data_IF_091526153570
#
_entry.id   IF_091526153570
#
_cell.length_a   1.000
_cell.length_b   1.000
_cell.length_c   1.000
_cell.angle_alpha   90.00
_cell.angle_beta   90.00
_cell.angle_gamma   90.00
#
_symmetry.space_group_name_H-M   'P 1'
#
loop_
_entity.id
_entity.type
_entity.pdbx_description
1 polymer ?
#
# COMPACT_ATOMS: atom_id res chain seq x y z
N UNK A 1 -3.40 9.15 -33.30
CA UNK A 1 -3.31 10.14 -32.10
C UNK A 1 -3.28 8.39 -31.05
N UNK A 2 -2.08 8.19 -30.31
CA UNK A 2 -2.15 7.23 -29.40
C UNK A 2 -0.73 7.78 -29.04
N UNK A 3 -1.08 8.21 -27.43
CA UNK A 3 0.09 8.23 -26.55
C UNK A 3 -0.43 7.03 -25.33
N UNK A 4 0.65 5.88 -26.07
CA UNK A 4 0.34 5.03 -24.87
C UNK A 4 1.33 5.46 -23.76
N UNK A 5 0.67 4.67 -22.88
CA UNK A 5 1.20 4.85 -21.60
C UNK A 5 2.73 4.66 -20.90
N UNK A 6 2.56 6.24 -19.86
CA UNK A 6 3.76 5.71 -19.04
C UNK A 6 3.98 4.84 -18.01
N UNK A 7 4.61 3.48 -18.96
CA UNK A 7 5.51 2.68 -18.28
C UNK A 7 6.51 3.26 -17.78
N UNK A 8 6.63 3.48 -16.60
CA UNK A 8 8.43 4.37 -16.13
C UNK A 8 9.10 2.95 -15.55
N UNK A 9 10.29 3.14 -16.76
CA UNK A 9 11.07 1.61 -16.51
C UNK A 9 12.44 2.49 -14.59
N UNK A 10 11.82 2.91 -14.73
CA UNK A 10 12.83 3.43 -13.46
C UNK A 10 12.24 3.88 -11.53
N UNK A 11 11.78 2.98 -11.09
CA UNK A 11 11.65 3.27 -9.69
C UNK A 11 12.45 3.39 -8.99
N UNK A 12 13.41 4.56 -8.59
CA UNK A 12 13.92 4.91 -7.57
C UNK A 12 12.96 4.62 -6.32
N UNK A 13 14.21 4.29 -5.45
CA UNK A 13 13.46 3.86 -3.83
C UNK A 13 12.88 5.11 -2.83
N UNK A 14 13.69 5.80 -3.46
CA UNK A 14 12.94 7.39 -3.29
C UNK A 14 11.51 7.46 -3.51
N UNK A 15 10.76 6.88 -4.00
CA UNK A 15 9.77 7.38 -5.13
C UNK A 15 8.60 6.49 -4.24
N UNK A 16 9.08 5.80 -3.51
CA UNK A 16 8.37 4.87 -2.45
C UNK A 16 8.30 5.89 -1.26
N UNK A 17 8.64 7.16 -0.92
CA UNK A 17 8.02 7.35 0.15
C UNK A 17 7.57 9.14 -0.33
N UNK A 18 7.58 8.97 -1.71
CA UNK A 18 7.31 10.61 -2.23
C UNK A 18 5.24 10.25 -2.34
N UNK A 19 4.30 11.05 -1.48
CA UNK A 19 2.77 11.23 -1.51
C UNK A 19 2.37 11.16 -3.48
N UNK A 20 1.41 10.23 -3.72
CA UNK A 20 1.45 10.12 -4.91
C UNK A 20 -0.34 10.69 -4.85
N UNK A 21 -1.04 11.43 -5.70
CA UNK A 21 -2.32 12.36 -5.89
C UNK A 21 -3.21 11.32 -5.28
N UNK A 22 -2.95 9.82 -5.75
CA UNK A 22 -4.25 8.60 -5.44
C UNK A 22 -4.00 8.50 -4.28
N UNK A 23 -3.17 8.72 -3.59
CA UNK A 23 -3.06 8.33 -2.04
C UNK A 23 -3.77 8.41 -0.67
N UNK A 24 -4.35 7.74 -0.67
CA UNK A 24 -5.59 7.73 0.77
C UNK A 24 -5.45 7.18 1.56
N UNK A 25 -5.99 6.79 2.89
CA UNK A 25 -5.72 6.32 4.04
C UNK A 25 -5.93 5.11 3.55
N UNK A 26 -5.43 4.16 4.13
CA UNK A 26 -5.71 2.38 3.60
C UNK A 26 -7.45 2.26 4.78
N UNK A 27 -7.37 2.70 5.86
CA UNK A 27 -8.28 2.09 6.65
C UNK A 27 -9.49 3.07 6.43
N UNK A 28 -9.79 4.03 6.17
CA UNK A 28 -10.73 5.65 6.22
C UNK A 28 -10.70 6.10 4.88
N UNK A 29 -9.97 6.04 3.65
CA UNK A 29 -10.10 6.37 2.69
C UNK A 29 -9.60 8.29 3.09
N UNK A 30 -10.01 8.96 4.25
CA UNK A 30 -9.25 10.18 4.14
C UNK A 30 -7.64 10.44 3.79
N UNK A 31 -7.43 11.67 3.39
CA UNK A 31 -6.42 12.43 3.30
C UNK A 31 -4.86 11.79 4.40
N UNK A 32 -4.08 11.25 3.32
CA UNK A 32 -2.95 10.68 3.67
C UNK A 32 -1.93 11.67 4.69
N UNK A 33 -1.63 10.73 5.76
CA UNK A 33 -0.30 11.95 6.80
C UNK A 33 0.88 11.36 6.52
N UNK A 34 0.32 10.26 6.79
CA UNK A 34 2.26 9.48 6.75
C UNK A 34 2.25 7.54 5.99
N UNK A 35 3.09 8.12 5.32
CA UNK A 35 3.15 6.81 4.35
C UNK A 35 4.14 5.62 5.36
N UNK A 36 3.80 4.25 4.77
CA UNK A 36 4.51 3.14 5.53
C UNK A 36 4.54 1.95 4.99
N UNK A 37 6.01 0.69 5.09
CA UNK A 37 6.05 0.11 4.23
C UNK A 37 5.45 -0.59 4.92
N UNK A 38 4.96 -1.88 4.61
CA UNK A 38 4.79 -2.91 5.20
C UNK A 38 5.24 -4.28 4.58
N UNK A 39 6.37 -5.09 5.19
CA UNK A 39 7.40 -5.83 4.76
C UNK A 39 7.19 -7.33 6.10
N UNK A 40 6.26 -8.49 5.03
CA UNK A 40 6.10 -9.31 5.21
C UNK A 40 7.23 -10.01 6.09
N UNK A 41 7.17 -10.81 7.15
CA UNK A 41 8.41 -11.58 7.26
C UNK A 41 8.40 -13.03 6.27
N UNK A 42 7.44 -13.73 6.13
CA UNK A 42 6.89 -14.44 5.11
C UNK A 42 6.53 -14.02 3.70
N UNK A 43 7.75 -13.52 2.58
CA UNK A 43 6.94 -12.84 1.90
C UNK A 43 6.00 -13.77 0.64
N UNK A 44 6.56 -15.36 0.50
CA UNK A 44 6.45 -16.09 -0.04
C UNK A 44 4.65 -16.48 0.18
N UNK A 45 4.05 -16.51 1.33
CA UNK A 45 2.80 -16.56 2.05
C UNK A 45 2.08 -15.05 1.73
N UNK A 46 3.12 -14.22 0.82
CA UNK A 46 2.22 -12.72 0.57
C UNK A 46 2.48 -12.44 -0.76
N UNK A 47 2.33 -14.13 -1.75
CA UNK A 47 2.56 -13.97 -3.06
C UNK A 47 3.48 -13.47 -3.98
N UNK A 48 4.51 -13.43 -3.29
CA UNK A 48 6.09 -12.98 -3.93
C UNK A 48 6.75 -14.15 -4.55
N UNK A 49 7.29 -14.07 -5.37
CA UNK A 49 8.09 -14.41 -6.17
C UNK A 49 9.19 -15.37 -5.70
N UNK A 50 9.74 -16.07 -5.86
CA UNK A 50 10.65 -17.29 -5.03
C UNK A 50 12.05 -16.28 -5.02
N UNK A 51 13.00 -15.95 -4.11
CA UNK A 51 13.92 -14.92 -4.02
C UNK A 51 13.42 -13.57 -3.96
N UNK A 52 12.11 -13.40 -3.85
CA UNK A 52 11.78 -11.74 -3.45
C UNK A 52 11.35 -11.23 -2.49
N UNK A 53 11.19 -10.34 -2.17
CA UNK A 53 10.48 -9.33 -1.08
C UNK A 53 9.56 -8.79 -1.69
N UNK A 54 8.66 -8.84 -0.84
CA UNK A 54 7.09 -8.37 -1.51
C UNK A 54 7.00 -7.15 -0.52
N UNK A 55 7.26 -5.87 -1.33
CA UNK A 55 6.95 -4.90 -0.07
C UNK A 55 5.81 -3.86 -0.33
N UNK A 56 4.74 -3.70 0.69
CA UNK A 56 3.75 -3.05 0.32
C UNK A 56 3.42 -1.51 0.67
N UNK A 57 3.28 -0.47 0.11
CA UNK A 57 3.60 0.68 0.65
C UNK A 57 1.84 0.80 0.98
N UNK A 58 1.54 1.72 1.84
CA UNK A 58 0.21 2.00 2.52
C UNK A 58 0.23 3.51 2.73
N UNK A 59 -0.37 4.04 2.95
CA UNK A 59 -0.82 5.38 3.69
C UNK A 59 -1.74 5.57 4.83
N UNK A 60 -1.61 6.41 6.14
CA UNK A 60 -2.41 6.15 7.06
C UNK A 60 -2.79 8.05 7.23
N UNK A 61 -3.87 8.37 7.48
CA UNK A 61 -3.97 9.85 8.27
C UNK A 61 -3.56 9.42 9.58
N UNK A 62 -3.47 10.35 10.45
CA UNK A 62 -2.84 11.02 11.62
C UNK A 62 -3.82 10.39 12.53
N UNK A 63 -5.25 10.25 12.42
CA UNK A 63 -6.27 9.51 13.31
C UNK A 63 -6.38 8.09 13.03
N UNK A 64 -5.72 7.68 11.95
CA UNK A 64 -5.57 5.91 11.77
C UNK A 64 -3.80 5.46 12.34
N UNK A 65 -2.98 6.49 12.46
CA UNK A 65 -1.93 5.84 12.60
C UNK A 65 -1.35 5.94 13.98
N UNK A 66 -2.29 6.40 14.97
CA UNK A 66 -2.36 6.68 16.60
C UNK A 66 -3.11 5.55 17.35
N UNK A 67 -3.62 4.61 16.56
CA UNK A 67 -4.29 3.53 17.32
C UNK A 67 -3.52 2.36 17.21
N UNK A 68 -3.47 1.79 18.43
CA UNK A 68 -3.20 0.44 18.86
C UNK A 68 -2.99 -0.72 17.52
N UNK A 69 -4.50 -0.64 17.10
CA UNK A 69 -4.78 -1.84 16.75
C UNK A 69 -4.63 -1.17 14.80
N UNK A 70 -3.56 -0.40 14.86
CA UNK A 70 -3.43 -0.18 13.29
C UNK A 70 -2.76 -1.45 12.48
N UNK A 71 -1.98 -1.42 12.87
CA UNK A 71 -0.94 -2.38 11.99
C UNK A 71 -1.68 -4.17 11.94
N UNK A 72 -2.59 -4.28 12.88
CA UNK A 72 -3.34 -5.67 12.40
C UNK A 72 -4.72 -5.07 11.82
N UNK A 73 -4.77 -3.94 11.66
CA UNK A 73 -5.92 -3.49 10.63
C UNK A 73 -4.76 -3.35 9.06
N UNK A 74 -4.64 -2.49 9.14
CA UNK A 74 -3.38 -2.59 7.75
C UNK A 74 -2.99 -4.01 7.63
N UNK A 75 -2.19 -4.85 7.91
CA UNK A 75 -2.37 -6.37 7.84
C UNK A 75 -4.27 -7.23 6.78
N UNK A 76 -4.79 -7.21 8.12
CA UNK A 76 -6.23 -7.30 7.34
C UNK A 76 -6.76 -6.60 5.96
N UNK A 77 -6.30 -5.59 5.73
CA UNK A 77 -6.37 -4.59 4.79
C UNK A 77 -6.03 -5.96 3.30
N UNK A 78 -4.19 -5.44 3.76
CA UNK A 78 -3.61 -5.96 2.69
C UNK A 78 -3.46 -7.22 2.06
N UNK A 79 -3.96 -8.39 3.21
CA UNK A 79 -3.96 -9.45 3.11
C UNK A 79 -5.81 -10.08 2.15
N UNK A 80 -6.85 -8.64 2.20
CA UNK A 80 -7.72 -9.09 1.57
C UNK A 80 -8.03 -8.77 -0.05
N UNK A 81 -6.98 -7.24 0.11
CA UNK A 81 -6.42 -6.71 -1.26
C UNK A 81 -5.92 -8.40 -1.95
N UNK A 82 -4.74 -8.95 -1.45
CA UNK A 82 -4.12 -9.73 -2.26
C UNK A 82 -4.52 -10.77 -2.62
N UNK A 83 -5.88 -11.38 -1.92
CA UNK A 83 -6.78 -12.58 -1.86
C UNK A 83 -7.60 -12.05 -3.32
N UNK A 84 -7.48 -10.91 -3.80
CA UNK A 84 -8.21 -10.36 -4.60
C UNK A 84 -9.65 -9.68 -4.36
N UNK A 85 -9.81 -8.61 -2.95
CA UNK A 85 -10.74 -8.27 -2.10
C UNK A 85 -10.50 -7.03 -3.03
N UNK A 86 -9.69 -6.20 -3.08
CA UNK A 86 -9.98 -4.63 -3.79
C UNK A 86 -10.66 -4.00 -2.92
N UNK A 87 -10.13 -2.94 -2.57
CA UNK A 87 -9.89 -1.89 -1.86
C UNK A 87 -11.29 -1.31 -2.57
N UNK A 88 -12.60 -1.28 -1.39
CA UNK A 88 -13.89 -0.23 -1.36
C UNK A 88 -13.59 0.78 -0.88
N UNK A 89 -12.70 1.63 -0.96
CA UNK A 89 -12.99 3.02 -0.31
C UNK A 89 -14.62 3.43 -0.41
N UNK A 90 -15.61 3.35 0.37
CA UNK A 90 -17.10 3.64 0.80
C UNK A 90 -16.70 5.18 1.02
N UNK A 91 -17.53 5.63 0.02
CA UNK A 91 -17.72 6.83 -0.70
C UNK A 91 -18.56 7.76 0.03
#
# INVERSE_FOLDING_TARGET
MSTFSPFLPNMKPEALTEKLPSDHCLICGAAPAIIGIFTPEDPTAWGAKNGKTRLIRYCLCDKCHGRQETLENVEKIIRAELAGGGVTHAE
#
